data_IF_945510094086
#
_entry.id   IF_945510094086
#
_cell.length_a   1.000
_cell.length_b   1.000
_cell.length_c   1.000
_cell.angle_alpha   90.00
_cell.angle_beta   90.00
_cell.angle_gamma   90.00
#
_symmetry.space_group_name_H-M   'P 1'
#
loop_
_entity.id
_entity.type
_entity.pdbx_description
1 polymer ?
#
# COMPACT_ATOMS: atom_id res chain seq x y z
N UNK A 1 -13.65 -26.77 -2.07
CA UNK A 1 -12.44 -26.16 -2.18
C UNK A 1 -11.51 -25.39 -2.80
N UNK A 2 -11.89 -26.22 -4.30
CA UNK A 2 -11.11 -25.42 -5.53
C UNK A 2 -11.98 -23.89 -5.56
N UNK A 3 -13.60 -24.46 -5.96
CA UNK A 3 -13.97 -23.15 -5.80
C UNK A 3 -13.80 -22.05 -5.29
N UNK A 4 -13.35 -21.63 -4.11
CA UNK A 4 -13.00 -20.41 -3.34
C UNK A 4 -12.00 -19.71 -3.63
N UNK A 5 -10.74 -20.07 -3.61
CA UNK A 5 -9.70 -19.81 -4.35
C UNK A 5 -9.71 -19.08 -5.51
N UNK A 6 -10.58 -19.66 -6.55
CA UNK A 6 -11.10 -18.82 -8.20
C UNK A 6 -11.53 -17.52 -7.52
N UNK A 7 -12.09 -17.15 -6.93
CA UNK A 7 -12.84 -15.90 -6.45
C UNK A 7 -11.91 -15.29 -6.09
N UNK A 8 -11.36 -15.59 -5.26
CA UNK A 8 -9.98 -15.10 -4.86
C UNK A 8 -9.34 -13.29 -5.66
N UNK A 9 -8.67 -14.56 -6.72
CA UNK A 9 -8.36 -13.77 -7.57
C UNK A 9 -9.30 -13.22 -8.80
N UNK A 10 -10.41 -12.88 -8.65
CA UNK A 10 -11.12 -12.10 -9.61
C UNK A 10 -11.61 -10.87 -8.67
N UNK A 11 -11.45 -10.92 -7.20
CA UNK A 11 -11.36 -9.83 -6.42
C UNK A 11 -10.23 -8.64 -6.35
N UNK A 12 -9.05 -9.56 -6.96
CA UNK A 12 -7.63 -8.68 -7.28
C UNK A 12 -7.67 -7.45 -8.07
N UNK A 13 -9.02 -7.93 -9.12
CA UNK A 13 -9.13 -6.82 -10.53
C UNK A 13 -10.18 -6.19 -10.13
N UNK A 14 -11.29 -6.27 -9.38
CA UNK A 14 -12.36 -4.88 -9.30
C UNK A 14 -12.55 -3.76 -8.36
N UNK A 15 -11.40 -2.38 -9.17
CA UNK A 15 -11.76 -1.20 -8.11
C UNK A 15 -13.08 -1.05 -7.85
N UNK A 16 -13.30 -1.00 -6.70
CA UNK A 16 -14.74 0.01 -6.38
C UNK A 16 -14.66 1.35 -6.13
N UNK A 17 -15.72 2.32 -6.68
CA UNK A 17 -15.66 3.58 -6.05
C UNK A 17 -16.09 3.55 -4.93
N UNK A 18 -15.29 4.03 -4.09
CA UNK A 18 -15.90 4.31 -2.27
C UNK A 18 -15.50 5.78 -2.11
N UNK A 19 -16.65 6.47 -2.02
CA UNK A 19 -16.71 7.94 -1.42
C UNK A 19 -16.70 8.15 0.12
N UNK A 20 -14.96 8.90 0.41
CA UNK A 20 -14.44 9.43 1.73
C UNK A 20 -14.47 10.42 2.10
N UNK A 21 -15.14 10.76 3.14
CA UNK A 21 -15.19 12.24 3.51
C UNK A 21 -13.86 12.56 4.32
N UNK A 22 -13.28 13.27 3.94
CA UNK A 22 -11.77 14.30 4.49
C UNK A 22 -11.72 15.74 5.37
N UNK A 23 -11.52 16.00 6.19
CA UNK A 23 -11.56 17.10 6.85
C UNK A 23 -10.12 17.92 5.31
N UNK A 24 -10.47 19.05 4.87
CA UNK A 24 -9.73 19.90 4.50
C UNK A 24 -8.21 20.02 4.74
N UNK A 25 -7.83 19.80 6.28
CA UNK A 25 -6.42 19.69 6.20
C UNK A 25 -6.22 18.72 6.40
N UNK A 26 -6.35 17.44 5.98
CA UNK A 26 -6.14 16.14 5.79
C UNK A 26 -5.99 16.35 4.05
N UNK A 27 -7.08 16.49 3.42
CA UNK A 27 -7.44 16.65 2.19
C UNK A 27 -6.31 17.61 1.20
N UNK A 28 -5.83 18.70 2.24
CA UNK A 28 -4.91 19.26 1.58
C UNK A 28 -3.32 18.57 1.78
N UNK A 29 -2.91 18.37 3.05
CA UNK A 29 -1.80 17.35 3.10
C UNK A 29 -1.65 16.31 2.17
N UNK A 30 -2.27 15.55 1.71
CA UNK A 30 -2.48 14.76 0.86
C UNK A 30 -2.71 15.35 -0.52
N UNK A 31 -2.68 15.83 -0.79
CA UNK A 31 -2.32 16.93 -2.23
C UNK A 31 -0.79 17.30 -2.49
N UNK A 32 -0.75 17.77 -1.34
CA UNK A 32 0.87 18.21 -1.35
C UNK A 32 2.02 17.42 -1.33
N UNK A 33 1.20 16.48 -1.03
CA UNK A 33 2.27 14.49 -0.94
C UNK A 33 1.69 14.30 -2.55
N UNK A 34 1.14 14.07 -3.11
CA UNK A 34 0.70 13.44 -4.00
C UNK A 34 1.27 14.10 -5.13
N UNK A 35 0.98 15.74 -5.52
CA UNK A 35 1.94 16.24 -6.19
C UNK A 35 3.57 16.09 -6.12
N UNK A 36 3.62 16.24 -4.85
CA UNK A 36 5.40 15.98 -4.71
C UNK A 36 5.81 14.96 -5.61
N UNK A 37 4.96 13.55 -5.75
CA UNK A 37 5.10 12.58 -6.36
C UNK A 37 4.89 11.97 -7.52
N UNK A 38 3.85 13.23 -8.24
CA UNK A 38 3.78 12.81 -9.44
C UNK A 38 2.35 12.60 -9.76
N UNK A 39 1.76 12.13 -8.44
CA UNK A 39 0.20 11.57 -8.54
C UNK A 39 -0.86 12.17 -8.01
N UNK A 40 -2.24 11.24 -8.44
CA UNK A 40 -3.59 12.22 -8.27
C UNK A 40 -3.62 11.90 -6.70
N UNK A 41 -4.51 12.60 -6.20
CA UNK A 41 -5.19 12.24 -4.93
C UNK A 41 -5.92 11.15 -4.53
N UNK A 42 -6.50 10.84 -5.45
CA UNK A 42 -6.97 9.42 -5.23
C UNK A 42 -6.15 8.14 -5.77
N UNK A 43 -5.13 8.50 -6.20
CA UNK A 43 -3.94 7.63 -6.08
C UNK A 43 -3.30 7.30 -5.16
N UNK A 44 -2.89 8.49 -4.39
CA UNK A 44 -2.21 8.57 -2.93
C UNK A 44 -2.97 7.99 -1.84
N UNK A 45 -4.49 8.30 -1.53
CA UNK A 45 -5.70 7.76 -0.90
C UNK A 45 -5.28 6.00 -0.98
N UNK A 46 -5.91 5.48 -2.02
CA UNK A 46 -6.16 4.27 -2.47
C UNK A 46 -4.47 3.83 -2.04
N UNK A 47 -3.43 4.08 -2.60
CA UNK A 47 -1.61 3.37 -1.74
C UNK A 47 -2.02 3.63 -0.38
N UNK A 48 -2.35 5.21 -0.01
CA UNK A 48 -2.51 4.64 2.04
C UNK A 48 -2.97 3.29 3.03
N UNK A 49 -4.65 3.59 2.31
CA UNK A 49 -5.40 2.78 2.61
C UNK A 49 -5.27 0.89 2.30
N UNK A 50 -4.28 0.92 1.13
CA UNK A 50 -3.91 -0.70 0.72
C UNK A 50 -2.65 -0.77 2.10
N UNK A 51 -1.65 0.20 1.95
CA UNK A 51 -0.91 0.28 2.69
C UNK A 51 -1.25 0.14 4.33
N UNK A 52 -1.83 0.99 4.88
CA UNK A 52 -2.90 0.76 6.51
C UNK A 52 -3.34 -0.37 6.52
N UNK A 53 -3.72 -1.50 5.66
CA UNK A 53 -4.61 -2.69 5.57
C UNK A 53 -3.21 -3.41 5.59
N UNK A 54 -2.12 -3.46 5.16
CA UNK A 54 -1.33 -4.63 5.06
C UNK A 54 -0.44 -4.43 6.42
N UNK A 55 -0.44 -2.95 7.29
CA UNK A 55 -0.20 -2.56 8.19
C UNK A 55 -0.75 -3.48 9.58
N UNK A 56 -2.10 -3.22 9.86
CA UNK A 56 -3.07 -3.84 10.58
C UNK A 56 -2.85 -5.26 10.61
N UNK A 57 -2.73 -5.91 9.60
CA UNK A 57 -2.13 -7.27 9.13
C UNK A 57 -0.69 -7.55 9.59
N UNK A 58 0.14 -6.97 9.74
CA UNK A 58 1.50 -7.04 9.70
C UNK A 58 2.43 -5.58 10.51
N UNK A 59 2.15 -5.33 11.75
CA UNK A 59 2.19 -4.52 12.10
C UNK A 59 4.11 -3.77 12.22
N UNK A 60 4.98 -5.08 12.35
CA UNK A 60 6.34 -4.42 11.53
C UNK A 60 6.54 -3.79 10.46
N UNK A 61 5.89 -4.29 9.53
CA UNK A 61 6.05 -3.85 8.14
C UNK A 61 5.79 -2.44 8.00
N UNK A 62 6.66 -1.82 7.12
CA UNK A 62 6.38 -0.22 6.90
C UNK A 62 7.10 0.11 5.39
N UNK A 63 6.42 0.62 4.98
CA UNK A 63 6.91 1.52 3.51
C UNK A 63 6.74 2.71 3.14
N UNK A 64 8.67 2.29 2.00
CA UNK A 64 9.52 3.42 2.64
C UNK A 64 9.77 3.89 0.61
N UNK A 65 9.96 4.77 0.49
CA UNK A 65 10.03 5.25 -1.15
C UNK A 65 11.57 5.01 -1.07
N UNK A 66 12.66 4.42 -2.42
CA UNK A 66 13.42 4.30 -2.41
C UNK A 66 13.79 4.51 -4.48
N UNK A 67 14.97 4.56 -4.63
CA UNK A 67 15.50 4.64 -5.97
C UNK A 67 14.30 3.79 -7.28
N UNK A 68 14.43 2.36 -6.72
CA UNK A 68 13.59 1.57 -7.12
C UNK A 68 11.87 1.78 -7.06
N UNK A 69 11.29 2.87 -6.31
CA UNK A 69 10.38 3.19 -6.03
C UNK A 69 10.00 2.82 -4.79
N UNK A 70 8.40 2.19 -4.46
CA UNK A 70 7.74 2.32 -3.17
C UNK A 70 7.86 0.92 -2.68
N UNK A 71 8.70 0.71 -1.83
CA UNK A 71 9.01 -0.34 -0.99
C UNK A 71 8.63 -0.88 0.02
N UNK A 72 8.34 -2.53 0.62
CA UNK A 72 8.29 -2.82 1.85
C UNK A 72 9.11 -2.94 2.81
N UNK A 73 9.03 -2.84 4.10
CA UNK A 73 10.35 -3.10 4.88
C UNK A 73 9.84 -3.77 6.27
N UNK A 74 10.60 -4.18 7.12
CA UNK A 74 10.74 -4.04 8.70
C UNK A 74 10.75 -3.07 8.89
N UNK A 75 10.44 -1.80 10.49
CA UNK A 75 10.73 -1.12 11.06
C UNK A 75 11.92 -0.99 11.71
N UNK A 76 13.38 -0.06 11.26
CA UNK A 76 14.24 -0.55 12.06
C UNK A 76 15.02 -1.32 11.09
N UNK A 77 14.40 -1.92 9.92
CA UNK A 77 15.41 -3.31 9.46
C UNK A 77 15.21 -3.23 8.24
N UNK A 78 15.74 -4.50 7.34
CA UNK A 78 15.91 -4.59 6.31
C UNK A 78 15.11 -4.46 5.36
N UNK A 79 14.49 -4.76 4.09
CA UNK A 79 13.39 -4.20 3.38
C UNK A 79 12.96 -6.25 2.97
N UNK A 80 11.27 -6.28 2.98
CA UNK A 80 11.08 -7.71 3.01
C UNK A 80 11.73 -8.70 1.71
N UNK A 81 12.00 -7.87 0.64
CA UNK A 81 12.97 -8.65 -0.71
C UNK A 81 14.13 -8.84 -0.02
N UNK A 82 14.63 -8.07 0.66
CA UNK A 82 16.11 -8.68 1.38
C UNK A 82 15.95 -10.53 2.12
N UNK A 83 14.81 -10.26 2.91
CA UNK A 83 14.48 -11.23 3.96
C UNK A 83 14.12 -12.70 2.66
N UNK A 84 13.05 -12.33 1.96
CA UNK A 84 12.92 -13.16 1.17
C UNK A 84 13.99 -14.32 0.50
N UNK A 85 15.13 -13.25 -0.06
CA UNK A 85 16.39 -13.87 -0.94
C UNK A 85 17.09 -14.54 0.73
N UNK A 86 17.06 -14.47 1.34
CA UNK A 86 17.65 -15.15 2.40
C UNK A 86 16.56 -16.65 3.30
N UNK A 87 15.50 -16.49 2.74
CA UNK A 87 14.50 -17.59 3.22
C UNK A 87 14.26 -18.45 2.26
N UNK A 88 14.42 -18.24 0.93
CA UNK A 88 14.35 -18.98 -0.11
C UNK A 88 15.56 -20.12 -0.47
N UNK A 89 16.53 -19.90 0.77
CA UNK A 89 17.94 -21.00 0.62
C UNK A 89 17.19 -22.19 1.55
#
# INVERSE_FOLDING_TARGET
MIFEVWTLWYDVFMSVNVSVRLDDTLAERLRVRAKASGETLSDRLRRYAEEGSRRDEHPMVTFRDGPTGRRAGLIGGPDIWEIVMWVDE
#
